data_IF_828046180607
#
_entry.id   IF_828046180607
#
_cell.length_a   1.000
_cell.length_b   1.000
_cell.length_c   1.000
_cell.angle_alpha   90.00
_cell.angle_beta   90.00
_cell.angle_gamma   90.00
#
_symmetry.space_group_name_H-M   'P 1'
#
loop_
_entity.id
_entity.type
_entity.pdbx_description
1 polymer ?
#
# COMPACT_ATOMS: atom_id res chain seq x y z
N UNK A 1 -20.04 13.21 2.84
CA UNK A 1 -18.40 12.51 2.42
C UNK A 1 -19.29 11.47 3.69
N UNK A 2 -19.00 10.21 3.95
CA UNK A 2 -18.61 9.62 5.13
C UNK A 2 -16.83 8.94 5.33
N UNK A 3 -17.15 9.51 6.34
CA UNK A 3 -15.84 9.35 7.11
C UNK A 3 -15.21 7.88 7.91
N UNK A 4 -14.55 7.43 7.41
CA UNK A 4 -13.64 5.98 7.40
C UNK A 4 -13.53 5.91 8.53
N UNK A 5 -14.06 4.74 9.39
CA UNK A 5 -13.54 4.23 10.50
C UNK A 5 -12.53 3.42 10.63
N UNK A 6 -11.80 3.74 11.93
CA UNK A 6 -10.13 3.11 11.81
C UNK A 6 -10.40 1.49 11.68
N UNK A 7 -11.36 0.56 12.28
CA UNK A 7 -11.30 -0.58 11.62
C UNK A 7 -11.64 -0.65 10.18
N UNK A 8 -12.34 -0.14 9.81
CA UNK A 8 -12.24 0.30 8.39
C UNK A 8 -11.06 -0.06 7.51
N UNK A 9 -10.29 1.13 7.88
CA UNK A 9 -9.12 1.15 7.81
C UNK A 9 -8.06 0.13 7.89
N UNK A 10 -8.40 -0.40 9.27
CA UNK A 10 -7.02 -1.63 9.09
C UNK A 10 -7.61 -2.67 7.97
N UNK A 11 -8.77 -2.76 8.25
CA UNK A 11 -9.16 -4.16 6.87
C UNK A 11 -8.84 -3.68 6.03
N UNK A 12 -9.12 -2.76 5.47
CA UNK A 12 -8.72 -2.08 3.85
C UNK A 12 -7.45 -2.64 3.75
N UNK A 13 -6.55 -1.85 4.53
CA UNK A 13 -5.00 -2.06 4.72
C UNK A 13 -4.62 -3.69 4.40
N UNK A 14 -4.96 -4.07 5.82
CA UNK A 14 -4.99 -5.56 5.41
C UNK A 14 -4.93 -6.67 4.13
N UNK A 15 -6.46 -6.08 3.56
CA UNK A 15 -6.83 -6.38 2.30
C UNK A 15 -5.52 -6.62 1.37
N UNK A 16 -5.52 -5.18 1.26
CA UNK A 16 -4.22 -4.74 -0.06
C UNK A 16 -3.13 -5.87 0.63
N UNK A 17 -2.38 -5.47 1.71
CA UNK A 17 -1.28 -6.02 2.12
C UNK A 17 -1.44 -7.89 2.02
N UNK A 18 -2.17 -8.37 2.18
CA UNK A 18 -2.16 -9.69 1.67
C UNK A 18 -2.47 -10.14 0.42
N UNK A 19 -3.29 -9.24 -0.46
CA UNK A 19 -3.11 -9.70 -2.02
C UNK A 19 -1.98 -9.89 -2.50
N UNK A 20 -1.13 -8.78 -2.08
CA UNK A 20 -0.04 -8.41 -2.55
C UNK A 20 1.20 -9.24 -2.05
N UNK A 21 1.83 -9.32 -1.01
CA UNK A 21 2.32 -10.22 -0.70
C UNK A 21 2.31 -11.37 -0.79
N UNK A 22 0.68 -11.75 -1.20
CA UNK A 22 0.55 -13.38 -1.86
C UNK A 22 1.07 -13.50 -3.06
N UNK A 23 1.19 -12.61 -3.88
CA UNK A 23 1.18 -12.22 -5.14
C UNK A 23 2.84 -12.53 -5.43
N UNK A 24 3.52 -11.61 -4.62
CA UNK A 24 5.02 -11.55 -4.57
C UNK A 24 5.81 -12.45 -3.60
N UNK A 25 4.76 -13.33 -2.98
CA UNK A 25 5.84 -13.99 -2.23
C UNK A 25 7.34 -14.73 -2.23
N UNK A 26 7.37 -14.86 -3.59
CA UNK A 26 8.67 -15.46 -4.19
C UNK A 26 9.65 -14.63 -4.66
N UNK A 27 8.98 -13.10 -5.35
CA UNK A 27 10.11 -11.71 -5.92
C UNK A 27 10.66 -11.48 -4.70
N UNK A 28 12.23 -11.74 -4.97
CA UNK A 28 13.02 -10.76 -4.18
C UNK A 28 13.71 -9.90 -5.04
N UNK A 29 13.16 -9.34 -6.39
CA UNK A 29 14.04 -8.17 -6.46
C UNK A 29 14.08 -6.86 -6.19
N UNK A 30 14.67 -6.68 -6.06
CA UNK A 30 15.33 -4.80 -5.13
C UNK A 30 15.88 -4.34 -5.45
N UNK A 31 15.95 -2.34 -5.65
CA UNK A 31 16.88 -1.48 -5.90
C UNK A 31 17.01 -1.06 -4.44
N UNK A 32 18.24 0.14 -5.03
CA UNK A 32 18.81 0.85 -3.75
C UNK A 32 18.70 2.20 -4.31
N UNK A 33 17.62 2.61 -3.34
CA UNK A 33 17.49 4.31 -4.00
C UNK A 33 18.79 5.03 -3.48
N UNK A 34 18.94 6.18 -3.88
CA UNK A 34 20.04 7.28 -3.78
C UNK A 34 20.49 7.55 -2.46
N UNK A 35 19.91 7.16 -1.68
CA UNK A 35 20.10 7.39 -0.02
C UNK A 35 20.35 6.32 0.52
N UNK A 36 20.67 5.57 -0.62
CA UNK A 36 21.10 3.67 0.15
C UNK A 36 20.25 3.01 1.06
N UNK A 37 18.54 3.12 0.78
CA UNK A 37 17.99 2.24 1.75
C UNK A 37 17.26 1.00 0.45
N UNK A 38 17.07 0.01 0.73
CA UNK A 38 16.31 -0.91 0.23
C UNK A 38 14.77 -0.43 -0.70
N UNK A 39 14.82 -0.30 -1.78
CA UNK A 39 13.62 -0.03 -2.58
C UNK A 39 12.86 -2.11 -3.20
N UNK A 40 11.38 -2.51 -2.68
CA UNK A 40 11.36 -3.76 -3.04
C UNK A 40 9.99 -3.29 -3.98
N UNK A 41 9.84 -4.16 -4.85
CA UNK A 41 8.62 -4.37 -5.67
C UNK A 41 7.02 -4.36 -4.85
N UNK A 42 7.47 -4.74 -3.80
CA UNK A 42 6.38 -5.03 -2.65
C UNK A 42 6.05 -3.82 -2.11
N UNK A 43 7.16 -2.66 -1.34
CA UNK A 43 6.70 -1.52 -1.51
C UNK A 43 5.75 -0.93 -2.08
N UNK A 44 6.42 -0.56 -3.79
CA UNK A 44 5.70 0.18 -4.69
C UNK A 44 4.10 -0.24 -5.33
N UNK A 45 3.79 -1.74 -4.68
CA UNK A 45 2.83 -2.10 -4.79
C UNK A 45 1.99 -2.40 -3.95
N UNK A 46 2.13 -1.98 -2.58
CA UNK A 46 1.58 -1.62 -1.15
C UNK A 46 0.87 -0.27 -1.43
N UNK A 47 2.10 1.02 -1.92
CA UNK A 47 1.63 2.08 -2.14
C UNK A 47 0.67 2.35 -3.12
N UNK A 48 0.67 2.00 -4.31
CA UNK A 48 -0.51 2.28 -5.55
C UNK A 48 -1.51 0.83 -4.77
N UNK A 49 -1.96 0.31 -4.30
CA UNK A 49 -2.90 -0.43 -3.68
C UNK A 49 -3.60 0.17 -2.94
N UNK A 50 -2.71 0.54 -1.71
CA UNK A 50 -3.44 1.51 -0.64
C UNK A 50 -4.07 2.33 -1.20
N UNK A 51 -3.42 3.46 -2.22
CA UNK A 51 -3.71 4.58 -2.61
C UNK A 51 -4.93 4.71 -3.39
N UNK A 52 -5.20 3.56 -4.54
CA UNK A 52 -6.34 3.21 -5.16
C UNK A 52 -7.72 2.68 -4.92
N UNK A 53 -7.14 2.09 -3.63
CA UNK A 53 -8.56 1.43 -2.73
C UNK A 53 -9.22 2.64 -2.21
N UNK A 54 -8.22 3.18 -1.07
CA UNK A 54 -8.68 4.59 -0.89
C UNK A 54 -9.51 5.32 -1.37
N UNK A 55 -8.60 5.63 -2.75
CA UNK A 55 -9.22 6.62 -3.63
C UNK A 55 -10.73 5.98 -4.35
N UNK A 56 -10.79 5.10 -4.32
CA UNK A 56 -11.96 4.26 -4.98
C UNK A 56 -13.37 4.23 -3.85
N UNK A 57 -13.14 3.59 -2.45
CA UNK A 57 -13.94 3.73 -1.48
C UNK A 57 -14.28 4.77 -0.73
N UNK A 58 -13.10 5.29 -0.52
CA UNK A 58 -12.81 6.55 0.66
C UNK A 58 -12.45 8.01 0.10
N UNK A 59 -12.68 8.77 -1.18
CA UNK A 59 -11.89 9.57 -1.85
C UNK A 59 -11.87 11.10 -1.25
N UNK A 60 -12.40 11.15 0.51
CA UNK A 60 -11.72 12.17 0.89
C UNK A 60 -10.58 11.88 2.51
N UNK A 61 -10.30 10.31 2.55
CA UNK A 61 -8.96 10.39 2.79
C UNK A 61 -7.72 10.48 2.47
N UNK A 62 -7.14 11.80 2.56
CA UNK A 62 -6.04 11.51 2.27
C UNK A 62 -4.72 10.92 2.75
N UNK A 63 -4.18 10.70 1.20
CA UNK A 63 -2.83 9.46 1.72
C UNK A 63 -1.58 9.86 1.20
N UNK A 64 -0.61 9.82 2.31
CA UNK A 64 0.88 9.98 1.89
C UNK A 64 1.25 8.85 2.64
N UNK A 65 2.66 8.63 1.36
CA UNK A 65 3.66 7.44 1.97
C UNK A 65 5.09 8.07 1.39
N UNK A 66 5.60 7.11 1.64
CA UNK A 66 7.16 7.02 1.85
C UNK A 66 7.59 7.13 0.27
N UNK A 67 6.78 5.98 -0.70
CA UNK A 67 7.22 5.91 -1.75
C UNK A 67 5.68 6.72 -2.84
#
# INVERSE_FOLDING_TARGET
MSTIKITQLCDLVKSVCRKELYTRIDQRAHSIKADGSLLTELDLALNDGIRDALAERYPATAFLSEE
#
